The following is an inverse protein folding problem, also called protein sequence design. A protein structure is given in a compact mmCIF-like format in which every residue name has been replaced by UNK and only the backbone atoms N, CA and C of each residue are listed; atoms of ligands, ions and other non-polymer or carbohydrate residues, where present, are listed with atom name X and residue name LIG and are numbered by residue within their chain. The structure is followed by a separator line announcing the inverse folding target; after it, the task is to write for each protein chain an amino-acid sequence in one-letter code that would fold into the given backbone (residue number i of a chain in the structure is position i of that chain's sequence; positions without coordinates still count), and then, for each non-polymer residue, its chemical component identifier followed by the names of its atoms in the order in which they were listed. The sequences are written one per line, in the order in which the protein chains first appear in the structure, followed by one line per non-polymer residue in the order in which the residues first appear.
data_IF_708603547031
#
_entry.id   IF_708603547031
#
_cell.length_a   1.000
_cell.length_b   1.000
_cell.length_c   1.000
_cell.angle_alpha   90.00
_cell.angle_beta   90.00
_cell.angle_gamma   90.00
#
_symmetry.space_group_name_H-M   'P 1'
#
loop_
_entity.id
_entity.type
_entity.pdbx_description
1 polymer ?
#
# COMPACT_ATOMS: atom_id res chain seq x y z
N UNK A 1 -9.88 -30.98 56.46
CA UNK A 1 -10.01 -29.95 55.80
C UNK A 1 -8.72 -30.08 55.12
N UNK A 2 -8.52 -30.08 53.65
CA UNK A 2 -7.51 -29.74 53.03
C UNK A 2 -7.44 -28.67 52.03
N UNK A 3 -6.83 -27.43 52.64
CA UNK A 3 -6.91 -25.88 51.77
C UNK A 3 -6.12 -26.15 50.38
N UNK A 4 -7.10 -26.13 49.86
CA UNK A 4 -6.37 -25.97 48.06
C UNK A 4 -5.54 -24.38 48.25
N UNK A 5 -4.35 -24.15 48.44
CA UNK A 5 -3.88 -23.22 48.01
C UNK A 5 -4.30 -22.37 45.95
N UNK A 6 -5.41 -21.88 45.87
CA UNK A 6 -5.00 -21.58 44.56
C UNK A 6 -4.15 -20.41 44.21
N UNK A 7 -3.21 -21.19 43.63
CA UNK A 7 -1.96 -20.25 43.30
C UNK A 7 -2.26 -19.55 42.17
N UNK A 8 -2.61 -18.58 42.20
CA UNK A 8 -3.08 -17.71 40.75
C UNK A 8 -1.66 -17.44 40.29
N UNK A 9 -1.23 -18.06 38.91
CA UNK A 9 -0.37 -17.41 38.28
C UNK A 9 -0.59 -16.27 37.75
N UNK A 10 0.11 -14.92 38.40
CA UNK A 10 -0.06 -13.61 37.55
C UNK A 10 0.90 -13.91 36.54
N UNK A 11 0.40 -13.47 35.23
CA UNK A 11 1.21 -13.35 34.41
C UNK A 11 2.21 -12.44 34.33
N UNK A 12 3.61 -12.61 34.14
CA UNK A 12 4.59 -12.19 33.98
C UNK A 12 4.19 -11.03 33.20
N UNK A 13 4.64 -10.03 33.59
CA UNK A 13 4.44 -8.33 32.94
C UNK A 13 5.80 -8.08 32.31
N UNK A 14 6.40 -7.32 31.90
CA UNK A 14 7.63 -6.58 31.32
C UNK A 14 6.88 -5.47 32.04
N UNK A 15 8.07 -4.81 32.50
CA UNK A 15 7.85 -2.94 32.92
C UNK A 15 8.80 -2.47 31.85
N UNK A 16 8.20 -1.10 30.86
CA UNK A 16 9.12 -0.54 29.80
C UNK A 16 8.97 1.18 30.00
N UNK A 17 10.08 1.51 30.00
CA UNK A 17 10.07 2.90 29.86
C UNK A 17 10.33 3.44 28.43
N UNK A 18 9.60 4.34 27.83
CA UNK A 18 10.14 4.40 26.36
C UNK A 18 10.61 6.37 26.62
N UNK A 19 11.55 6.82 26.29
CA UNK A 19 12.01 8.23 26.49
C UNK A 19 12.28 8.48 24.69
N UNK A 20 11.91 9.95 24.84
CA UNK A 20 11.98 10.64 23.65
C UNK A 20 12.37 11.61 23.00
N UNK A 21 13.12 12.38 22.25
CA UNK A 21 12.90 13.81 21.71
C UNK A 21 11.68 13.26 20.26
N UNK A 22 11.47 14.84 20.55
CA UNK A 22 10.43 14.66 19.06
C UNK A 22 10.35 16.28 18.36
N UNK A 23 10.75 16.20 17.27
CA UNK A 23 10.90 17.47 16.49
C UNK A 23 9.26 17.75 15.14
N UNK A 24 8.97 18.61 14.63
CA UNK A 24 7.60 18.84 13.57
C UNK A 24 6.88 18.75 14.41
N UNK A 25 6.60 18.44 15.82
CA UNK A 25 5.10 17.92 16.35
C UNK A 25 4.89 19.41 17.45
N UNK A 26 3.86 19.63 17.37
CA UNK A 26 3.50 20.87 18.74
C UNK A 26 4.02 20.35 19.93
N UNK A 27 3.94 21.29 21.02
CA UNK A 27 3.67 20.86 22.63
C UNK A 27 2.42 20.51 23.17
N UNK A 28 2.28 20.46 23.95
CA UNK A 28 0.64 19.88 24.38
C UNK A 28 -0.21 18.87 23.64
N UNK A 29 0.38 18.28 21.96
CA UNK A 29 0.35 17.02 21.43
C UNK A 29 0.17 15.67 22.02
N UNK A 30 -0.90 15.36 22.12
CA UNK A 30 -1.36 13.75 22.52
C UNK A 30 -0.50 12.62 21.79
N UNK A 31 0.26 11.85 22.37
CA UNK A 31 0.77 11.04 21.24
C UNK A 31 0.20 9.45 22.44
N UNK A 32 0.21 8.56 21.33
CA UNK A 32 -0.40 7.29 21.50
C UNK A 32 0.09 6.07 20.96
N UNK A 33 1.04 5.10 22.10
CA UNK A 33 1.40 4.00 21.38
C UNK A 33 0.50 2.77 21.02
N UNK A 34 0.32 2.14 19.54
CA UNK A 34 -0.74 1.11 19.94
C UNK A 34 0.60 -0.08 19.04
N UNK A 35 -0.37 -0.87 19.68
CA UNK A 35 0.50 -2.20 19.60
C UNK A 35 -0.26 -2.51 17.97
N UNK A 36 0.85 -2.81 17.71
CA UNK A 36 0.89 -3.40 15.97
C UNK A 36 0.03 -4.83 15.65
N UNK A 37 0.78 -5.91 16.60
CA UNK A 37 0.39 -7.24 16.61
C UNK A 37 -1.13 -7.60 17.27
N UNK A 38 -1.97 -6.77 17.90
CA UNK A 38 -2.95 -6.91 18.58
C UNK A 38 -4.45 -5.75 18.10
N UNK A 39 -4.36 -5.54 16.79
CA UNK A 39 -5.37 -4.80 16.42
C UNK A 39 -5.24 -3.65 16.48
N UNK A 40 -3.99 -2.86 16.31
CA UNK A 40 -3.90 -1.46 17.54
C UNK A 40 -4.53 -1.21 18.54
N UNK A 41 -4.53 -2.05 19.38
CA UNK A 41 -4.87 -1.80 20.71
C UNK A 41 -3.95 -0.34 21.43
N UNK A 42 -4.38 0.38 21.79
CA UNK A 42 -3.77 1.44 22.33
C UNK A 42 -2.93 0.94 24.03
N UNK A 43 -1.65 1.11 24.17
CA UNK A 43 -1.20 0.41 25.09
C UNK A 43 -1.32 1.66 26.31
N UNK A 44 -0.64 2.75 25.62
CA UNK A 44 -0.58 3.82 26.39
C UNK A 44 -0.32 4.97 26.04
N UNK A 45 -0.46 6.32 26.29
CA UNK A 45 -0.69 7.57 25.75
C UNK A 45 0.20 8.72 26.88
N UNK A 46 0.71 9.35 25.99
CA UNK A 46 1.49 10.89 26.67
C UNK A 46 1.36 12.11 25.95
N UNK A 47 1.81 13.09 26.30
CA UNK A 47 1.86 14.89 25.79
C UNK A 47 3.69 15.09 25.85
N UNK A 48 3.47 15.93 24.37
CA UNK A 48 5.03 16.37 24.38
C UNK A 48 4.77 17.66 25.36
N UNK A 49 5.99 17.40 25.79
CA UNK A 49 6.37 18.41 26.50
C UNK A 49 7.80 19.23 26.67
N UNK A 50 7.93 20.15 25.92
CA UNK A 50 9.74 21.24 25.34
C UNK A 50 10.23 20.04 24.59
N UNK A 51 9.42 19.66 23.23
CA UNK A 51 10.40 18.66 22.21
C UNK A 51 10.19 16.99 22.72
N UNK A 52 9.92 16.41 24.37
CA UNK A 52 10.17 15.43 24.78
C UNK A 52 8.78 14.70 25.09
N UNK A 53 9.18 13.69 25.43
CA UNK A 53 7.64 12.35 25.32
C UNK A 53 8.56 11.26 26.59
N UNK A 54 7.58 10.71 27.52
CA UNK A 54 7.98 9.84 28.28
C UNK A 54 6.53 8.86 28.20
N UNK A 55 6.76 7.59 28.13
CA UNK A 55 5.71 6.46 28.67
C UNK A 55 6.65 6.02 29.22
N UNK A 56 5.54 5.48 30.21
CA UNK A 56 5.49 3.87 31.16
C UNK A 56 4.27 3.10 30.83
N UNK A 57 4.69 1.86 30.40
CA UNK A 57 3.79 0.17 29.94
C UNK A 57 4.07 -0.55 30.31
N UNK A 58 3.46 -1.15 30.74
CA UNK A 58 3.49 -2.80 31.23
C UNK A 58 2.22 -3.44 30.74
N UNK A 59 3.38 -4.46 29.67
CA UNK A 59 3.09 -4.98 28.72
C UNK A 59 3.49 -6.60 29.24
N UNK A 60 2.33 -7.62 28.25
CA UNK A 60 2.66 -9.22 28.59
C UNK A 60 4.01 -9.91 28.45
N UNK A 61 4.47 -9.38 27.10
CA UNK A 61 5.60 -9.48 26.45
C UNK A 61 6.15 -9.18 25.42
N UNK A 62 7.28 -8.70 24.66
CA UNK A 62 7.69 -7.75 24.00
C UNK A 62 6.53 -7.45 22.88
N UNK A 63 6.68 -6.52 22.14
CA UNK A 63 5.87 -6.03 21.01
C UNK A 63 6.21 -5.04 20.47
N UNK A 64 5.87 -5.55 18.96
CA UNK A 64 6.28 -4.03 18.06
C UNK A 64 5.21 -3.01 18.28
N UNK A 65 5.28 -1.65 18.23
CA UNK A 65 4.35 -0.74 18.29
C UNK A 65 4.92 0.25 16.84
N UNK A 66 3.29 1.07 17.13
CA UNK A 66 3.39 2.33 16.41
C UNK A 66 3.36 3.21 16.87
N UNK A 67 3.84 4.72 17.21
CA UNK A 67 4.10 5.98 17.66
C UNK A 67 3.06 6.84 17.01
N UNK A 68 1.65 7.14 17.47
CA UNK A 68 1.40 8.49 16.91
C UNK A 68 0.82 9.89 17.70
N UNK A 69 0.50 10.52 16.46
CA UNK A 69 -0.06 11.78 17.16
C UNK A 69 -1.94 11.56 17.45
N UNK A 70 -2.44 11.68 18.29
CA UNK A 70 -3.75 11.38 18.16
C UNK A 70 -4.60 12.26 16.92
N UNK A 71 -4.48 13.57 17.02
CA UNK A 71 -4.37 14.51 15.76
C UNK A 71 -3.56 14.91 14.97
N UNK A 72 -3.78 14.53 13.74
CA UNK A 72 -2.84 15.08 12.61
C UNK A 72 -2.36 16.06 12.25
N UNK A 73 -3.03 17.09 12.61
CA UNK A 73 -3.38 19.06 12.62
C UNK A 73 -2.14 19.07 13.65
N UNK A 74 -1.55 18.55 14.76
CA UNK A 74 -0.64 18.91 15.39
C UNK A 74 1.01 18.24 15.01
N UNK A 75 0.99 17.70 14.03
CA UNK A 75 2.51 17.57 13.36
C UNK A 75 2.50 18.05 12.22
N UNK A 76 3.44 19.39 11.82
CA UNK A 76 4.08 20.07 10.88
C UNK A 76 4.17 18.97 10.00
N UNK A 77 4.22 18.81 8.88
CA UNK A 77 4.58 18.15 7.37
C UNK A 77 4.95 16.60 7.96
N UNK A 78 3.54 15.87 7.94
CA UNK A 78 3.64 14.55 8.23
C UNK A 78 3.06 14.06 6.89
N UNK A 79 4.38 13.55 6.24
CA UNK A 79 4.04 13.21 4.82
C UNK A 79 3.12 11.96 4.64
N UNK A 80 2.72 10.83 6.23
CA UNK A 80 1.86 9.77 6.16
C UNK A 80 0.40 10.20 6.94
N UNK A 81 -0.56 9.71 5.89
CA UNK A 81 -1.71 9.99 6.27
C UNK A 81 -2.07 9.15 7.69
N UNK A 82 -2.56 9.93 8.76
CA UNK A 82 -3.05 9.90 9.89
C UNK A 82 -1.99 9.80 11.46
N UNK A 83 -1.19 10.86 11.07
CA UNK A 83 -0.28 11.18 12.18
C UNK A 83 0.90 10.18 12.56
N UNK A 84 1.50 8.79 11.81
CA UNK A 84 2.05 7.86 12.67
C UNK A 84 3.41 8.94 12.22
N UNK A 85 4.03 8.47 12.87
CA UNK A 85 5.79 9.15 13.34
C UNK A 85 6.90 8.45 13.45
N UNK A 86 6.62 6.61 14.80
CA UNK A 86 7.67 5.90 14.29
C UNK A 86 7.39 4.50 14.57
N UNK A 87 7.88 3.29 14.10
CA UNK A 87 7.32 2.01 15.01
C UNK A 87 8.76 1.60 16.02
N UNK A 88 8.82 1.06 16.59
CA UNK A 88 9.77 -0.16 17.36
C UNK A 88 9.31 -1.16 18.48
N UNK A 89 10.23 -1.66 19.29
CA UNK A 89 9.40 -2.46 20.35
C UNK A 89 9.70 -2.14 21.41
N UNK A 90 8.16 -2.23 22.22
CA UNK A 90 8.51 -2.74 23.68
C UNK A 90 9.09 -3.35 23.72
N UNK A 91 9.93 -3.69 25.05
CA UNK A 91 10.26 -4.94 25.87
C UNK A 91 11.14 -4.12 26.70
N UNK A 92 11.77 -5.31 27.62
CA UNK A 92 12.32 -4.66 29.51
C UNK A 92 13.28 -3.90 29.39
N UNK A 93 13.05 -2.68 29.47
CA UNK A 93 14.16 -1.40 29.50
C UNK A 93 13.92 -0.45 29.25
N UNK A 94 15.00 0.52 29.10
CA UNK A 94 14.10 1.61 28.47
C UNK A 94 14.58 1.85 26.98
N UNK A 95 13.92 2.10 26.36
CA UNK A 95 13.59 2.55 24.79
C UNK A 95 14.00 4.05 25.07
N UNK A 96 15.22 4.40 23.96
CA UNK A 96 15.45 5.77 23.36
C UNK A 96 14.87 5.98 22.30
N UNK A 97 13.88 6.64 21.83
CA UNK A 97 13.39 7.10 20.05
C UNK A 97 13.75 8.38 19.98
N UNK A 98 14.21 9.16 18.77
CA UNK A 98 14.72 10.12 18.49
C UNK A 98 13.43 10.40 17.15
N UNK A 99 12.92 11.50 17.08
CA UNK A 99 11.64 11.43 15.93
C UNK A 99 12.00 12.89 15.55
N UNK A 100 11.64 12.85 14.07
CA UNK A 100 11.86 13.37 13.06
C UNK A 100 10.51 13.43 12.06
N UNK A 101 9.52 14.64 12.40
CA UNK A 101 8.03 13.83 11.78
C UNK A 101 8.35 14.70 10.12
N UNK A 102 9.24 15.73 9.45
CA UNK A 102 9.88 15.48 8.95
C UNK A 102 10.32 14.93 7.51
N UNK A 103 10.88 14.21 8.48
CA UNK A 103 11.48 12.71 8.15
C UNK A 103 11.19 11.65 7.20
N UNK A 104 10.10 11.78 5.90
CA UNK A 104 9.92 10.24 5.71
C UNK A 104 10.55 8.87 5.39
N UNK A 105 11.85 9.13 5.42
CA UNK A 105 12.84 7.91 6.06
C UNK A 105 12.91 7.24 7.19
N UNK A 106 12.36 8.42 8.06
CA UNK A 106 12.89 7.82 9.31
C UNK A 106 12.22 6.75 10.31
N UNK A 107 10.67 6.05 9.94
CA UNK A 107 9.96 5.94 10.53
C UNK A 107 10.34 4.45 11.31
N UNK A 108 11.56 3.49 10.79
CA UNK A 108 12.05 2.50 11.56
C UNK A 108 13.35 2.69 12.16
N UNK A 109 13.65 3.85 12.40
CA UNK A 109 15.62 4.00 12.36
C UNK A 109 15.38 5.23 14.08
N UNK A 110 16.09 5.48 14.63
CA UNK A 110 16.51 6.38 16.01
C UNK A 110 15.69 5.56 17.50
N UNK A 111 15.12 4.55 16.68
CA UNK A 111 14.57 3.44 18.40
C UNK A 111 16.30 2.78 18.80
N UNK A 112 16.31 3.21 20.03
CA UNK A 112 17.46 2.39 20.44
C UNK A 112 17.89 1.80 21.91
N UNK A 113 18.92 1.89 22.66
CA UNK A 113 18.87 1.34 24.34
C UNK A 113 18.43 -0.10 24.74
N UNK A 114 17.63 -0.56 23.55
CA UNK A 114 17.44 -2.40 24.10
C UNK A 114 17.64 -3.24 23.17
N UNK A 115 17.56 -4.58 23.59
CA UNK A 115 18.37 -5.59 22.46
C UNK A 115 17.54 -5.64 20.99
N UNK A 116 15.95 -5.95 21.24
CA UNK A 116 15.67 -5.41 19.59
C UNK A 116 15.58 -4.32 19.26
N UNK A 117 15.53 -3.58 19.65
CA UNK A 117 15.39 -2.01 18.84
C UNK A 117 16.92 -1.64 18.37
N UNK A 118 18.14 -1.80 19.01
CA UNK A 118 19.39 -1.93 18.80
C UNK A 118 19.94 -2.86 17.35
N UNK A 119 19.11 -4.13 17.11
CA UNK A 119 19.23 -4.86 16.00
C UNK A 119 18.15 -4.86 15.17
N UNK A 120 17.14 -3.94 15.19
CA UNK A 120 16.22 -3.52 14.69
C UNK A 120 16.73 -2.18 13.60
N UNK A 121 17.28 -0.71 14.44
CA UNK A 121 18.09 0.31 14.15
C UNK A 121 19.34 -0.16 13.06
N UNK A 122 19.92 -1.20 13.52
CA UNK A 122 21.20 -1.46 12.67
C UNK A 122 20.86 -1.84 11.35
N UNK A 123 19.75 -2.46 11.72
CA UNK A 123 19.29 -3.54 10.19
C UNK A 123 19.22 -2.50 9.39
N UNK A 124 18.24 -1.36 9.67
CA UNK A 124 17.66 -0.08 8.93
C UNK A 124 18.68 0.63 8.24
N UNK A 125 19.56 1.38 9.20
CA UNK A 125 20.28 1.92 8.57
C UNK A 125 21.94 1.69 7.72
N UNK A 126 21.68 0.21 7.97
CA UNK A 126 22.84 -0.65 6.70
C UNK A 126 22.66 -0.09 5.43
N UNK A 127 23.90 -0.43 4.86
CA UNK A 127 23.61 -0.78 3.66
C UNK A 127 22.51 -1.57 3.10
N UNK A 128 21.59 -1.36 1.92
CA UNK A 128 20.99 -1.94 1.44
C UNK A 128 20.98 -3.30 1.25
N UNK A 129 22.50 -3.64 0.65
CA UNK A 129 22.97 -5.17 0.35
C UNK A 129 23.53 -5.72 1.05
N UNK A 130 23.74 -4.77 2.58
CA UNK A 130 24.12 -5.86 3.99
C UNK A 130 22.53 -6.30 5.01
N UNK A 131 21.42 -5.93 4.42
CA UNK A 131 20.20 -5.46 5.44
C UNK A 131 19.49 -7.37 5.42
N UNK A 132 19.82 -7.89 4.05
CA UNK A 132 19.40 -9.49 4.24
C UNK A 132 20.35 -9.69 5.51
N UNK A 133 22.07 -10.09 5.00
CA UNK A 133 22.39 -10.95 5.63
C UNK A 133 22.44 -10.52 7.57
N UNK A 134 22.12 -9.08 7.44
CA UNK A 134 21.91 -8.42 9.31
C UNK A 134 20.24 -8.94 9.77
N UNK A 135 19.35 -9.37 8.78
CA UNK A 135 18.16 -10.07 9.32
C UNK A 135 18.36 -11.64 9.16
N UNK A 136 19.08 -12.35 8.39
CA UNK A 136 19.30 -13.43 8.91
C UNK A 136 20.26 -13.79 10.14
N UNK A 137 21.47 -12.85 10.48
CA UNK A 137 22.23 -12.85 11.91
C UNK A 137 20.74 -12.82 12.98
N UNK A 138 20.08 -11.78 12.80
CA UNK A 138 19.18 -11.40 13.77
C UNK A 138 18.28 -12.35 14.05
N UNK A 139 17.32 -13.23 13.36
CA UNK A 139 16.67 -14.21 13.28
C UNK A 139 17.16 -15.51 14.26
N UNK A 140 18.49 -15.57 13.92
CA UNK A 140 19.39 -16.77 14.55
C UNK A 140 19.61 -16.97 16.06
N UNK A 141 20.08 -15.22 16.38
CA UNK A 141 20.19 -14.78 17.66
C UNK A 141 19.20 -15.24 19.10
N UNK A 142 19.30 -15.83 19.71
CA UNK A 142 18.06 -15.98 20.40
C UNK A 142 17.44 -14.67 21.77
N UNK A 143 18.33 -13.92 21.63
CA UNK A 143 18.32 -12.76 22.26
C UNK A 143 16.98 -11.65 21.07
N UNK A 144 17.31 -11.68 19.64
CA UNK A 144 16.73 -10.91 18.93
C UNK A 144 15.66 -11.67 17.92
N UNK A 145 15.44 -12.91 17.80
CA UNK A 145 14.91 -14.18 17.18
C UNK A 145 13.22 -13.78 17.15
N UNK A 146 13.20 -12.69 18.10
CA UNK A 146 11.81 -12.22 18.06
C UNK A 146 11.31 -11.09 16.51
N UNK A 147 12.12 -10.57 15.79
CA UNK A 147 12.34 -10.00 14.94
C UNK A 147 12.10 -10.83 13.24
N UNK A 148 11.75 -12.18 13.71
CA UNK A 148 11.07 -13.30 12.51
C UNK A 148 10.14 -13.10 12.57
N UNK A 149 9.38 -12.09 12.85
CA UNK A 149 7.97 -11.86 12.87
C UNK A 149 7.58 -10.70 11.99
N UNK A 150 8.61 -9.63 12.32
CA UNK A 150 8.77 -8.82 11.40
C UNK A 150 9.27 -9.30 9.74
N UNK A 151 10.59 -9.65 9.86
CA UNK A 151 10.88 -10.21 9.16
C UNK A 151 10.36 -11.09 7.76
N UNK A 152 9.55 -11.91 8.88
CA UNK A 152 8.55 -12.94 7.33
C UNK A 152 7.60 -11.91 6.71
N UNK A 153 7.04 -11.04 7.09
CA UNK A 153 5.88 -10.05 6.61
C UNK A 153 6.69 -9.39 5.42
N UNK A 154 8.22 -9.18 5.27
CA UNK A 154 8.70 -8.90 3.57
C UNK A 154 8.49 -9.59 2.52
N UNK A 155 8.16 -10.66 2.75
CA UNK A 155 8.06 -11.79 2.18
C UNK A 155 6.79 -12.71 1.63
N UNK A 156 6.01 -11.52 1.26
CA UNK A 156 4.60 -11.56 0.57
C UNK A 156 3.67 -12.67 -0.34
N UNK A 157 4.79 -12.81 -1.29
CA UNK A 157 5.23 -13.46 -2.50
C UNK A 157 5.73 -15.23 -2.33
N UNK A 158 6.37 -15.31 -0.57
CA UNK A 158 7.20 -16.39 -1.12
C UNK A 158 6.79 -17.10 0.88
N UNK A 159 5.74 -17.89 0.70
CA UNK A 159 5.14 -18.52 2.08
C UNK A 159 6.12 -19.61 2.84
N UNK A 160 7.24 -20.41 1.88
CA UNK A 160 8.10 -21.13 2.29
C UNK A 160 9.29 -20.49 2.89
N UNK A 161 9.56 -19.48 2.29
CA UNK A 161 10.62 -18.54 2.87
C UNK A 161 10.08 -17.82 3.96
N UNK A 162 8.75 -17.27 4.03
CA UNK A 162 8.13 -16.58 5.48
C UNK A 162 7.97 -17.90 6.64
N UNK A 163 7.75 -19.22 6.16
CA UNK A 163 7.79 -20.17 7.05
C UNK A 163 8.66 -20.81 7.73
N UNK A 164 10.20 -20.60 7.05
CA UNK A 164 11.22 -21.40 7.41
C UNK A 164 11.73 -19.99 8.45
N UNK A 165 11.47 -18.64 8.19
CA UNK A 165 12.30 -17.04 8.66
C UNK A 165 11.18 -17.63 10.25
N UNK A 166 9.90 -17.68 10.36
CA UNK A 166 8.89 -17.92 11.52
C UNK A 166 9.23 -19.25 12.41
N UNK A 167 10.08 -20.75 11.49
CA UNK A 167 10.77 -21.29 12.47
C UNK A 167 11.93 -21.00 13.05
N UNK A 168 12.38 -19.95 13.53
CA UNK A 168 13.47 -19.45 14.02
C UNK A 168 13.16 -19.13 15.66
N UNK A 169 11.52 -18.99 15.34
CA UNK A 169 10.86 -18.48 17.10
C UNK A 169 11.02 -19.48 18.03
N UNK A 170 11.60 -19.44 18.93
CA UNK A 170 10.90 -20.63 20.35
C UNK A 170 9.68 -21.01 20.45
N UNK A 171 9.99 -22.24 21.24
CA UNK A 171 7.99 -22.55 21.49
C UNK A 171 6.84 -21.65 22.49
N UNK A 172 7.90 -21.20 22.83
CA UNK A 172 7.38 -19.67 24.16
C UNK A 172 6.96 -19.02 23.24
N UNK A 173 7.89 -18.06 22.33
CA UNK A 173 7.34 -17.32 21.49
C UNK A 173 6.17 -17.58 20.68
N UNK A 174 5.95 -18.82 19.80
CA UNK A 174 5.50 -19.08 18.89
C UNK A 174 3.85 -19.21 19.33
N UNK A 175 4.14 -20.07 21.16
CA UNK A 175 2.99 -20.00 21.65
C UNK A 175 2.32 -18.66 21.78
N UNK A 176 3.50 -17.56 22.38
CA UNK A 176 2.70 -16.31 23.13
C UNK A 176 1.75 -15.66 21.97
N UNK A 177 2.82 -15.67 20.73
CA UNK A 177 2.41 -14.58 19.43
C UNK A 177 1.29 -15.59 18.63
N UNK A 178 0.76 -16.80 19.18
CA UNK A 178 0.35 -17.92 18.03
C UNK A 178 -0.84 -16.72 17.08
N UNK A 179 -1.52 -16.23 17.93
CA UNK A 179 -2.25 -15.00 17.60
C UNK A 179 -2.25 -14.29 15.84
N UNK A 180 -1.20 -13.46 16.59
CA UNK A 180 -0.28 -13.23 15.18
C UNK A 180 0.39 -14.09 13.93
N UNK A 181 1.06 -14.97 14.35
CA UNK A 181 1.64 -15.79 13.36
C UNK A 181 0.54 -16.61 12.54
N UNK A 182 -0.98 -16.51 12.96
CA UNK A 182 -2.09 -16.98 12.15
C UNK A 182 -2.84 -16.53 11.58
N UNK A 183 -2.71 -14.34 11.54
CA UNK A 183 -2.94 -13.28 10.92
C UNK A 183 -2.06 -13.48 10.13
N UNK A 184 -0.83 -12.92 10.18
CA UNK A 184 0.58 -12.83 9.41
C UNK A 184 0.70 -14.04 7.71
N UNK A 185 0.61 -15.42 8.57
CA UNK A 185 -0.24 -15.97 7.32
C UNK A 185 -1.09 -16.46 6.91
N UNK A 186 -2.37 -16.23 7.12
CA UNK A 186 -3.21 -15.82 6.68
C UNK A 186 -3.02 -14.09 5.63
N UNK A 187 -2.64 -13.42 5.74
CA UNK A 187 -1.88 -11.95 4.88
C UNK A 187 -1.46 -12.60 3.95
N UNK A 188 -0.18 -13.41 3.89
CA UNK A 188 0.92 -14.04 3.04
C UNK A 188 0.22 -14.76 2.11
N UNK A 189 -0.77 -15.67 2.37
CA UNK A 189 -1.22 -16.22 1.58
C UNK A 189 -2.28 -15.36 1.07
N UNK A 190 -3.55 -14.36 1.13
CA UNK A 190 -4.09 -13.57 0.30
C UNK A 190 -2.98 -12.80 -0.46
N UNK A 191 -1.63 -12.07 0.08
CA UNK A 191 -1.11 -11.21 -1.21
C UNK A 191 -0.43 -12.28 -1.93
N UNK A 192 0.30 -13.35 -1.44
CA UNK A 192 0.30 -14.49 -2.76
C UNK A 192 -0.97 -14.71 -4.08
N UNK A 193 -1.91 -14.46 -3.42
CA UNK A 193 -3.40 -15.03 -4.14
C UNK A 193 -3.46 -13.95 -5.15
N UNK A 194 -3.07 -12.84 -4.42
CA UNK A 194 -3.29 -11.51 -5.43
C UNK A 194 -2.12 -11.65 -6.26
N UNK A 195 -0.73 -11.66 -6.04
CA UNK A 195 0.00 -11.46 -6.88
C UNK A 195 -0.18 -12.42 -7.76
N UNK A 196 -0.71 -13.84 -7.93
CA UNK A 196 -0.56 -14.66 -8.40
C UNK A 196 -1.62 -14.22 -9.88
N UNK A 197 -2.76 -13.95 -9.06
CA UNK A 197 -4.21 -13.11 -10.15
C UNK A 197 -3.84 -11.85 -10.81
N UNK A 198 -2.47 -11.30 -10.42
CA UNK A 198 -2.32 -10.12 -11.29
C UNK A 198 -1.21 -10.50 -12.15
N UNK A 199 -0.77 -11.68 -11.95
CA UNK A 199 0.25 -12.53 -13.02
C UNK A 199 -0.79 -12.99 -13.95
N UNK A 200 -1.97 -13.55 -13.86
CA UNK A 200 -2.46 -14.34 -14.65
C UNK A 200 -3.47 -13.10 -15.56
N UNK A 201 -3.22 -12.01 -14.74
CA UNK A 201 -3.79 -11.12 -15.56
C UNK A 201 -3.12 -10.17 -16.67
N UNK A 202 -2.27 -9.57 -15.65
CA UNK A 202 -1.29 -9.58 -17.04
C UNK A 202 -0.90 -10.64 -18.44
N UNK A 203 -0.90 -11.77 -18.08
CA UNK A 203 -1.00 -12.67 -19.03
C UNK A 203 -1.98 -12.73 -20.38
N UNK A 204 -3.19 -12.47 -19.32
CA UNK A 204 -4.79 -12.38 -20.02
C UNK A 204 -4.61 -11.33 -20.68
N UNK A 205 -4.55 -10.10 -20.48
CA UNK A 205 -4.19 -8.75 -20.93
C UNK A 205 -2.89 -8.83 -22.38
N UNK A 206 -1.66 -9.69 -21.93
CA UNK A 206 -1.15 -9.74 -23.27
C UNK A 206 -1.66 -10.71 -24.26
N UNK A 207 -2.34 -11.59 -24.24
CA UNK A 207 -3.00 -12.72 -25.40
C UNK A 207 -4.21 -12.22 -26.09
N UNK A 208 -4.23 -9.95 -25.84
CA UNK A 208 -5.27 -9.57 -26.41
C UNK A 208 -4.93 -8.68 -27.51
N UNK A 209 -3.49 -8.59 -27.27
CA UNK A 209 -2.75 -8.02 -28.49
C UNK A 209 -2.82 -8.52 -29.56
N UNK A 210 -3.25 -7.57 -31.11
CA UNK A 210 -3.56 -8.46 -32.01
C UNK A 210 -4.39 -8.79 -32.17
N UNK A 211 -5.49 -9.42 -31.13
CA UNK A 211 -6.92 -9.84 -31.52
C UNK A 211 -8.04 -8.54 -31.29
N UNK A 212 -9.00 -8.53 -31.92
CA UNK A 212 -9.96 -7.36 -32.10
C UNK A 212 -10.72 -7.05 -30.56
N UNK A 213 -10.95 -5.53 -30.85
CA UNK A 213 -11.73 -4.99 -29.33
C UNK A 213 -12.80 -5.96 -29.18
N UNK A 214 -13.00 -5.16 -27.80
CA UNK A 214 -14.51 -6.21 -27.35
C UNK A 214 -15.34 -5.16 -27.01
N UNK A 215 -16.51 -4.79 -28.03
CA UNK A 215 -17.48 -3.72 -27.51
C UNK A 215 -17.77 -3.90 -26.38
N UNK A 216 -18.62 -2.39 -26.17
CA UNK A 216 -19.07 -2.16 -25.19
C UNK A 216 -19.88 -0.98 -25.41
N UNK A 217 -21.28 -0.41 -23.98
CA UNK A 217 -21.57 0.50 -23.60
C UNK A 217 -22.15 1.14 -22.75
N UNK A 218 -21.71 2.36 -22.32
CA UNK A 218 -21.85 2.92 -20.84
C UNK A 218 -22.21 4.17 -20.79
N UNK A 219 -22.47 4.91 -19.20
CA UNK A 219 -23.31 6.27 -19.94
C UNK A 219 -21.95 7.30 -19.61
N UNK A 220 -22.28 8.28 -20.39
CA UNK A 220 -21.08 9.39 -20.12
C UNK A 220 -21.24 10.35 -18.88
N UNK A 221 -20.58 11.00 -18.53
CA UNK A 221 -20.89 11.96 -17.67
C UNK A 221 -22.49 13.31 -17.92
N UNK A 222 -23.16 12.96 -18.78
CA UNK A 222 -24.59 13.37 -18.90
C UNK A 222 -25.42 12.61 -18.97
N UNK A 223 -25.26 11.09 -18.62
CA UNK A 223 -26.24 9.68 -18.63
C UNK A 223 -26.61 9.49 -20.06
N UNK A 224 -25.56 9.20 -20.82
CA UNK A 224 -26.21 9.11 -22.62
C UNK A 224 -24.95 7.98 -22.59
N UNK A 225 -25.91 6.65 -23.07
CA UNK A 225 -25.22 5.48 -23.34
C UNK A 225 -24.03 5.84 -24.52
N UNK A 226 -22.60 5.35 -24.51
CA UNK A 226 -21.73 5.39 -25.49
C UNK A 226 -20.97 4.38 -26.17
N UNK A 227 -21.48 3.93 -26.89
CA UNK A 227 -21.01 2.85 -27.87
C UNK A 227 -19.55 2.67 -27.99
N UNK A 228 -18.75 1.94 -27.84
CA UNK A 228 -17.39 1.87 -28.40
C UNK A 228 -17.44 1.95 -29.63
N UNK A 229 -17.92 0.60 -30.21
CA UNK A 229 -18.12 1.00 -31.65
C UNK A 229 -18.14 1.80 -32.40
N UNK A 230 -19.43 2.89 -31.93
CA UNK A 230 -19.57 4.05 -32.74
C UNK A 230 -18.28 5.12 -32.61
N UNK A 231 -17.16 4.68 -31.64
CA UNK A 231 -16.01 6.09 -32.04
C UNK A 231 -15.34 5.38 -32.80
N UNK A 232 -15.21 3.66 -32.42
CA UNK A 232 -13.97 3.11 -33.43
C UNK A 232 -14.69 2.82 -35.13
N UNK A 233 -15.69 2.96 -35.33
CA UNK A 233 -16.25 3.05 -36.68
C UNK A 233 -16.54 4.61 -37.30
N UNK A 234 -15.88 5.71 -36.52
CA UNK A 234 -16.07 6.77 -37.04
C UNK A 234 -14.90 7.26 -38.04
N UNK A 235 -15.05 7.42 -39.07
CA UNK A 235 -14.15 7.87 -40.13
C UNK A 235 -13.13 8.38 -40.25
N UNK A 236 -13.59 9.80 -39.44
CA UNK A 236 -12.31 10.70 -38.98
C UNK A 236 -11.23 10.03 -37.40
N UNK A 237 -11.63 8.92 -36.90
CA UNK A 237 -10.88 8.08 -35.43
C UNK A 237 -10.18 7.17 -36.35
N UNK A 238 -8.94 7.30 -36.26
CA UNK A 238 -7.71 6.32 -36.31
C UNK A 238 -7.65 5.20 -35.59
N UNK A 239 -7.08 5.88 -34.24
CA UNK A 239 -7.02 5.11 -32.96
C UNK A 239 -8.12 5.57 -31.86
N UNK A 240 -8.30 4.62 -30.98
CA UNK A 240 -8.61 5.05 -29.85
C UNK A 240 -7.71 4.19 -28.32
N UNK A 241 -7.46 5.39 -27.51
CA UNK A 241 -7.12 4.76 -26.39
C UNK A 241 -8.16 3.78 -25.63
N UNK A 242 -8.35 3.10 -25.19
CA UNK A 242 -8.91 2.18 -23.78
C UNK A 242 -8.12 3.05 -22.52
N UNK A 243 -8.74 3.30 -21.46
CA UNK A 243 -8.09 4.16 -20.50
C UNK A 243 -8.94 3.65 -19.20
N UNK A 244 -8.86 2.52 -18.46
CA UNK A 244 -9.70 1.80 -17.08
C UNK A 244 -8.76 2.81 -15.91
N UNK A 245 -9.68 3.47 -15.05
CA UNK A 245 -8.81 4.16 -13.78
C UNK A 245 -10.46 4.49 -12.80
N UNK A 246 -9.98 5.23 -12.22
CA UNK A 246 -10.81 5.70 -11.33
C UNK A 246 -10.57 6.68 -10.74
N UNK A 247 -10.89 7.64 -9.60
CA UNK A 247 -10.86 8.78 -8.94
C UNK A 247 -9.87 8.71 -7.72
N UNK A 248 -10.43 7.36 -6.82
CA UNK A 248 -9.21 6.74 -6.11
C UNK A 248 -7.86 6.36 -6.18
N UNK A 249 -7.71 6.28 -7.49
CA UNK A 249 -6.12 5.43 -7.81
C UNK A 249 -5.17 6.54 -8.32
N UNK A 250 -4.40 6.92 -7.09
CA UNK A 250 -3.62 7.48 -7.54
C UNK A 250 -2.59 7.83 -8.79
N UNK A 251 -2.23 6.08 -8.70
CA UNK A 251 -1.42 6.02 -10.28
C UNK A 251 -2.11 6.68 -11.39
N UNK A 252 -3.44 6.45 -11.44
CA UNK A 252 -4.48 6.85 -12.94
C UNK A 252 -4.49 8.35 -12.95
N UNK A 253 -4.45 8.73 -11.50
CA UNK A 253 -4.73 10.02 -11.38
C UNK A 253 -3.64 10.79 -12.11
N UNK A 254 -1.96 10.50 -11.74
CA UNK A 254 -0.69 10.80 -12.13
C UNK A 254 -0.69 10.56 -13.51
N UNK A 255 -1.51 10.17 -14.43
CA UNK A 255 -1.42 9.31 -15.75
C UNK A 255 -2.04 10.12 -16.43
N UNK A 256 -3.08 11.29 -15.92
CA UNK A 256 -4.36 11.72 -16.37
C UNK A 256 -3.30 13.72 -16.96
N UNK A 257 -2.24 14.11 -16.35
CA UNK A 257 -1.47 14.84 -17.35
C UNK A 257 -0.61 14.33 -18.93
N UNK A 258 0.00 13.29 -18.89
CA UNK A 258 0.25 12.42 -19.86
C UNK A 258 -1.06 12.42 -21.02
N UNK A 259 -2.12 11.88 -20.38
CA UNK A 259 -3.36 11.62 -21.67
C UNK A 259 -3.92 13.12 -21.75
N UNK A 260 -3.87 14.22 -21.16
CA UNK A 260 -4.15 15.46 -21.67
C UNK A 260 -3.24 16.02 -22.49
N UNK A 261 -2.09 15.87 -22.63
CA UNK A 261 -0.71 16.35 -23.09
C UNK A 261 -0.70 15.43 -24.99
N UNK A 262 -1.53 14.40 -24.77
CA UNK A 262 -1.03 13.27 -25.97
C UNK A 262 -2.42 13.66 -26.47
N UNK A 263 -3.56 13.99 -25.97
CA UNK A 263 -4.99 14.10 -26.47
C UNK A 263 -4.92 15.67 -27.21
N UNK A 264 -4.27 16.67 -26.68
CA UNK A 264 -3.91 17.72 -27.31
C UNK A 264 -2.95 17.41 -28.14
N UNK A 265 -2.21 16.97 -28.68
CA UNK A 265 -1.58 16.63 -29.47
C UNK A 265 -1.69 16.14 -31.12
N UNK A 266 -2.60 15.02 -30.62
CA UNK A 266 -2.95 13.56 -31.39
C UNK A 266 -3.89 14.07 -31.63
N UNK A 267 -5.39 14.31 -31.13
CA UNK A 267 -7.10 13.85 -31.42
C UNK A 267 -7.03 14.94 -32.74
N UNK A 268 -6.38 15.65 -33.14
CA UNK A 268 -6.70 16.23 -34.63
C UNK A 268 -5.96 15.97 -35.97
N UNK A 269 -5.27 14.41 -35.46
CA UNK A 269 -4.94 14.00 -36.17
C UNK A 269 -5.66 12.27 -36.50
N UNK A 270 -6.97 11.77 -35.33
CA UNK A 270 -7.54 10.95 -35.42
C UNK A 270 -7.26 9.99 -34.20
N UNK A 271 -7.05 10.65 -33.14
CA UNK A 271 -6.74 9.70 -32.24
C UNK A 271 -8.16 10.33 -31.03
N UNK A 272 -8.91 9.40 -30.38
CA UNK A 272 -9.49 9.45 -29.88
C UNK A 272 -9.09 8.86 -28.05
N UNK A 273 -9.77 9.03 -26.60
CA UNK A 273 -9.81 8.49 -25.84
C UNK A 273 -11.23 8.28 -25.44
N UNK A 274 -11.15 6.89 -25.09
CA UNK A 274 -12.48 6.41 -24.07
C UNK A 274 -12.07 5.92 -22.47
N UNK A 275 -12.34 7.07 -21.75
CA UNK A 275 -11.70 6.49 -20.65
C UNK A 275 -12.93 5.48 -19.78
N UNK A 276 -12.42 4.66 -18.78
CA UNK A 276 -13.56 3.87 -18.43
C UNK A 276 -13.17 3.79 -17.19
N UNK A 277 -13.96 4.65 -16.21
CA UNK A 277 -14.16 4.48 -14.53
C UNK A 277 -14.64 3.62 -13.94
N UNK A 278 -14.21 2.92 -12.99
CA UNK A 278 -14.99 1.79 -11.89
C UNK A 278 -15.57 2.59 -10.58
N UNK A 279 -15.74 3.98 -10.69
CA UNK A 279 -15.87 4.53 -9.39
C UNK A 279 -17.19 4.27 -9.48
N UNK A 280 -17.60 3.85 -8.16
CA UNK A 280 -18.51 4.05 -6.83
C UNK A 280 -19.57 4.58 -7.11
N UNK A 281 -19.12 5.92 -7.10
CA UNK A 281 -19.91 7.31 -6.65
C UNK A 281 -20.21 8.20 -7.96
N UNK A 282 -21.36 8.02 -9.10
CA UNK A 282 -21.49 8.88 -10.39
C UNK A 282 -20.73 10.62 -10.19
N UNK A 283 -21.34 10.90 -8.37
CA UNK A 283 -20.85 12.33 -8.39
C UNK A 283 -19.96 12.90 -8.35
N UNK A 284 -18.63 12.19 -7.49
CA UNK A 284 -17.30 12.35 -7.18
C UNK A 284 -16.53 11.88 -8.60
N UNK A 285 -17.08 10.92 -9.42
CA UNK A 285 -16.42 10.57 -10.73
C UNK A 285 -16.70 11.69 -11.77
N UNK A 286 -18.06 12.64 -12.03
CA UNK A 286 -18.45 13.69 -12.66
C UNK A 286 -17.99 15.00 -12.47
N UNK A 287 -17.78 15.17 -11.16
CA UNK A 287 -17.33 16.38 -10.15
C UNK A 287 -15.67 16.37 -10.62
N UNK A 288 -14.99 14.99 -10.77
CA UNK A 288 -13.67 15.03 -11.04
C UNK A 288 -13.02 15.20 -12.46
N UNK A 289 -14.15 14.73 -13.34
CA UNK A 289 -13.66 14.70 -14.98
C UNK A 289 -13.86 16.29 -15.35
N UNK A 290 -14.72 16.64 -14.72
CA UNK A 290 -15.53 18.54 -15.26
C UNK A 290 -14.09 19.53 -14.55
N UNK A 291 -13.78 19.12 -13.01
CA UNK A 291 -12.62 19.80 -12.55
C UNK A 291 -11.45 19.78 -13.23
N UNK A 292 -10.88 18.54 -13.85
CA UNK A 292 -10.00 18.18 -13.70
C UNK A 292 -10.08 18.32 -15.81
N UNK A 293 -10.94 18.74 -16.33
CA UNK A 293 -11.35 19.10 -17.93
C UNK A 293 -10.86 17.89 -18.61
N UNK A 294 -11.30 16.81 -18.28
CA UNK A 294 -11.17 15.40 -19.24
C UNK A 294 -11.81 15.50 -20.19
N UNK A 295 -11.35 16.52 -21.39
CA UNK A 295 -12.15 16.94 -22.78
C UNK A 295 -12.90 15.41 -23.59
N UNK A 296 -12.46 14.43 -23.01
CA UNK A 296 -12.14 13.62 -24.31
C UNK A 296 -13.89 12.03 -23.37
N UNK A 297 -14.24 11.19 -24.05
CA UNK A 297 -14.80 10.44 -23.52
C UNK A 297 -14.64 9.42 -22.23
N UNK A 298 -15.61 9.94 -21.14
CA UNK A 298 -15.36 9.67 -19.89
C UNK A 298 -16.74 8.85 -20.41
N UNK A 299 -16.86 7.23 -19.36
CA UNK A 299 -17.96 6.64 -18.68
C UNK A 299 -17.58 5.94 -17.74
N UNK A 300 -18.69 5.72 -17.37
CA UNK A 300 -18.41 4.60 -15.74
C UNK A 300 -19.33 3.13 -16.19
N UNK A 301 -18.73 2.41 -15.66
CA UNK A 301 -18.83 1.46 -15.53
C UNK A 301 -18.40 0.72 -14.18
N UNK A 302 -19.74 -0.21 -13.56
CA UNK A 302 -19.55 -0.41 -12.33
C UNK A 302 -18.36 -1.72 -12.27
N UNK A 303 -18.18 -1.99 -11.14
CA UNK A 303 -16.69 -2.94 -10.77
C UNK A 303 -17.45 -4.13 -10.94
N UNK A 304 -18.54 -3.97 -11.24
CA UNK A 304 -18.96 -5.42 -11.25
C UNK A 304 -19.42 -5.62 -12.82
N UNK A 305 -19.27 -5.26 -14.05
CA UNK A 305 -19.63 -5.00 -15.22
C UNK A 305 -18.47 -6.41 -15.94
N UNK A 306 -18.97 -6.14 -16.92
CA UNK A 306 -18.69 -7.47 -17.81
C UNK A 306 -17.42 -7.57 -18.42
N UNK A 307 -17.15 -5.66 -18.68
CA UNK A 307 -15.79 -5.38 -19.16
C UNK A 307 -14.60 -5.39 -18.76
N UNK A 308 -14.48 -5.68 -17.26
CA UNK A 308 -13.42 -5.92 -17.07
C UNK A 308 -12.69 -7.06 -16.72
N UNK A 309 -13.72 -8.64 -16.14
CA UNK A 309 -13.80 -9.26 -16.70
C UNK A 309 -13.51 -10.07 -18.15
N UNK A 310 -14.01 -9.12 -19.33
CA UNK A 310 -13.70 -9.16 -21.10
C UNK A 310 -12.16 -9.31 -20.93
N UNK A 311 -11.74 -7.96 -20.80
CA UNK A 311 -10.68 -7.07 -20.76
C UNK A 311 -9.43 -7.64 -19.67
N UNK A 312 -9.59 -8.48 -18.79
CA UNK A 312 -8.63 -9.24 -17.87
C UNK A 312 -8.75 -8.26 -16.87
N UNK A 313 -9.05 -7.01 -16.48
CA UNK A 313 -8.84 -6.19 -15.70
C UNK A 313 -8.98 -6.58 -14.59
N UNK A 314 -7.81 -6.94 -13.54
CA UNK A 314 -7.61 -7.20 -12.01
C UNK A 314 -7.08 -6.47 -11.24
N UNK A 315 -6.46 -4.85 -11.96
CA UNK A 315 -6.08 -3.31 -11.25
C UNK A 315 -5.78 -2.73 -12.40
N UNK A 316 -6.16 -1.55 -11.84
CA UNK A 316 -5.49 -0.09 -12.54
C UNK A 316 -4.44 0.41 -12.21
N UNK A 317 -3.91 1.43 -13.33
CA UNK A 317 -4.32 1.89 -14.63
C UNK A 317 -4.13 0.82 -15.37
N UNK A 318 -4.88 0.83 -16.36
CA UNK A 318 -4.71 -0.37 -17.56
C UNK A 318 -5.41 0.58 -19.23
N UNK A 319 -4.28 0.43 -19.85
CA UNK A 319 -4.26 1.10 -21.02
C UNK A 319 -4.24 0.01 -22.27
N UNK A 320 -5.06 0.24 -23.47
CA UNK A 320 -5.12 -0.51 -24.62
C UNK A 320 -4.99 0.70 -26.00
N UNK A 321 -4.91 0.43 -26.70
CA UNK A 321 -4.95 1.26 -28.29
C UNK A 321 -5.07 -0.02 -29.26
N UNK A 322 -6.02 0.73 -29.85
CA UNK A 322 -6.77 -0.23 -30.81
C UNK A 322 -6.98 0.72 -32.39
N UNK A 323 -6.70 0.07 -33.45
CA UNK A 323 -6.02 0.35 -34.92
C UNK A 323 -7.93 0.40 -35.09
N UNK A 324 -8.29 1.56 -34.97
CA UNK A 324 -9.81 1.32 -35.54
C UNK A 324 -9.85 1.19 -36.98
N UNK A 325 -8.98 1.39 -37.94
CA UNK A 325 -9.11 0.44 -39.50
C UNK A 325 -9.13 -1.35 -39.61
N UNK A 326 -8.35 -1.89 -38.50
CA UNK A 326 -8.73 -3.42 -38.40
C UNK A 326 -9.38 -3.77 -37.20
N UNK A 327 -9.70 -2.97 -35.89
CA UNK A 327 -10.34 -3.40 -35.01
C UNK A 327 -9.32 -4.07 -33.92
N UNK A 328 -7.93 -4.42 -34.02
CA UNK A 328 -7.23 -4.62 -33.28
C UNK A 328 -6.56 -3.91 -32.30
N UNK A 329 -5.90 -4.83 -31.16
CA UNK A 329 -5.87 -4.07 -29.91
C UNK A 329 -3.87 -4.15 -30.59
N UNK A 330 -3.30 -2.76 -30.18
CA UNK A 330 -2.00 -3.14 -30.42
C UNK A 330 -0.90 -3.05 -29.56
N UNK A 331 -1.89 -2.27 -28.20
CA UNK A 331 -0.73 -2.17 -27.22
C UNK A 331 -1.79 -2.38 -26.27
N UNK A 332 -1.53 -3.33 -24.99
CA UNK A 332 -1.61 -2.86 -23.21
C UNK A 332 -0.31 -2.54 -22.92
N UNK A 333 -0.45 -2.05 -21.31
CA UNK A 333 0.29 -1.70 -20.51
C UNK A 333 -0.57 -0.97 -19.12
N UNK A 334 0.27 -0.56 -18.23
CA UNK A 334 -0.06 0.00 -16.99
C UNK A 334 0.28 1.67 -17.73
N UNK A 335 1.21 2.53 -17.91
CA UNK A 335 1.59 3.04 -18.35
C UNK A 335 2.38 3.54 -19.33
N UNK A 336 1.77 3.39 -20.57
CA UNK A 336 2.71 3.00 -21.81
C UNK A 336 3.35 4.14 -22.48
N UNK A 337 4.57 4.31 -22.80
CA UNK A 337 4.75 5.82 -23.56
C UNK A 337 3.78 5.96 -24.68
N UNK A 338 3.21 6.20 -24.87
CA UNK A 338 2.17 7.08 -25.93
C UNK A 338 2.45 7.69 -26.77
N UNK A 339 3.41 8.63 -26.03
CA UNK A 339 3.72 9.54 -27.40
C UNK A 339 4.93 9.44 -28.48
N UNK A 340 5.65 8.07 -27.89
CA UNK A 340 6.92 7.34 -28.85
C UNK A 340 5.99 7.16 -29.82
N UNK A 341 4.66 5.83 -28.93
CA UNK A 341 4.00 4.91 -29.76
C UNK A 341 3.11 5.68 -31.07
N UNK A 342 2.46 6.99 -30.86
CA UNK A 342 1.67 7.50 -31.28
C UNK A 342 2.15 8.88 -32.46
N UNK A 343 3.37 9.09 -31.99
CA UNK A 343 4.62 9.43 -33.18
C UNK A 343 5.08 8.96 -34.54
N UNK A 344 4.81 7.68 -34.00
CA UNK A 344 5.66 6.14 -34.93
C UNK A 344 4.02 6.20 -35.85
N UNK A 345 2.99 6.55 -35.48
CA UNK A 345 1.63 5.80 -36.18
C UNK A 345 0.86 6.73 -36.18
N UNK A 346 0.76 8.05 -36.26
CA UNK A 346 0.23 9.53 -36.43
C UNK A 346 0.91 10.62 -36.42
N UNK A 347 1.89 10.45 -38.03
CA UNK A 347 3.40 11.36 -37.48
C UNK A 347 2.68 12.67 -37.81
#
# INVERSE_FOLDING_TARGET
MVLLAVVSCKKASIDCVVKGTIQGVKDGAELVLNDDWNKWKVISTTTVENGTFEFHSRIPAPTHVYLYATNPEDVYANPYDGGQLKDFFLESGTVIVDVHAEDEMDMCTGATGTVLNDAFHKIHTADPDAREALWEEAIRDEQTNLLALEYADNFPDDLDRAEEILGHLSPDQAKTYKRYISTLKKNLVRRAERAERRQNALEAEVSLVGQHYIDMEYPNTENRPVRLSTVVDNPETRYVILDFWATWCLPCVEFIPTLKEVYAKYHGKGLEIYSISQDSKAGDWKSYVEKNEMTWINVLASTSSKVYRDYGIEFIPRVFLIDCRTGEILVHEGHPDLDAILAELLP
#
